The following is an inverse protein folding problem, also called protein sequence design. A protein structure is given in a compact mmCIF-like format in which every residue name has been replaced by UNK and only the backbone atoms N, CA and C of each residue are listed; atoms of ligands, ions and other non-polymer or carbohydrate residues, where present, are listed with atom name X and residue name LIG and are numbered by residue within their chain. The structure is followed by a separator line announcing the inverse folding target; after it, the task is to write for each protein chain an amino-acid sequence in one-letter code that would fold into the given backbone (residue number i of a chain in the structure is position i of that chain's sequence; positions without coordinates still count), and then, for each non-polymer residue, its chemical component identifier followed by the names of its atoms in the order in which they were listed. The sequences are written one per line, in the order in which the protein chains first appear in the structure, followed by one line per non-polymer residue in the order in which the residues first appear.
data_IF_235736789197
#
_entry.id   IF_235736789197
#
_cell.length_a   1.000
_cell.length_b   1.000
_cell.length_c   1.000
_cell.angle_alpha   90.00
_cell.angle_beta   90.00
_cell.angle_gamma   90.00
#
_symmetry.space_group_name_H-M   'P 1'
#
loop_
_entity.id
_entity.type
_entity.pdbx_description
1 polymer ?
#
# COMPACT_ATOMS: atom_id res chain seq x y z
N UNK A 1 16.16 22.76 1.16
CA UNK A 1 16.83 21.29 2.02
C UNK A 1 15.88 21.42 3.49
N UNK A 2 15.98 22.84 3.69
CA UNK A 2 15.05 23.12 5.22
C UNK A 2 13.15 22.88 4.57
N UNK A 3 12.91 23.06 3.69
CA UNK A 3 11.52 23.02 2.95
C UNK A 3 11.37 21.68 2.41
N UNK A 4 12.37 20.90 2.43
CA UNK A 4 12.23 19.20 1.87
C UNK A 4 12.02 18.74 3.04
N UNK A 5 12.13 19.04 4.66
CA UNK A 5 11.70 18.62 5.84
C UNK A 5 11.03 19.02 6.42
N UNK A 6 10.28 20.49 6.21
CA UNK A 6 9.23 20.53 6.54
C UNK A 6 8.04 20.93 5.68
N UNK A 7 7.80 20.33 4.62
CA UNK A 7 6.82 20.00 3.78
C UNK A 7 5.52 19.99 4.98
N UNK A 8 4.23 20.34 4.70
CA UNK A 8 3.34 19.89 5.14
C UNK A 8 2.82 18.65 5.31
N UNK A 9 1.82 18.22 5.73
CA UNK A 9 1.27 16.81 6.11
C UNK A 9 0.84 16.35 4.26
N UNK A 10 0.08 17.65 3.67
CA UNK A 10 -0.87 17.43 2.47
C UNK A 10 0.52 17.04 1.59
N UNK A 11 1.25 17.98 1.38
CA UNK A 11 2.33 17.69 0.46
C UNK A 11 3.43 16.36 0.35
N UNK A 12 3.64 15.80 1.45
CA UNK A 12 4.25 14.60 2.38
C UNK A 12 3.48 13.78 1.50
N UNK A 13 1.99 13.49 2.40
CA UNK A 13 0.94 12.40 1.77
C UNK A 13 0.76 12.66 -0.38
N UNK A 14 0.59 14.10 -0.84
CA UNK A 14 0.82 13.76 -2.00
C UNK A 14 1.68 13.36 -3.00
N UNK A 15 3.23 13.51 -2.11
CA UNK A 15 4.25 13.19 -2.64
C UNK A 15 4.72 11.59 -2.36
N UNK A 16 4.38 11.37 -1.82
CA UNK A 16 4.13 9.78 -1.03
C UNK A 16 3.51 9.09 -2.08
N UNK A 17 2.07 9.47 -1.97
CA UNK A 17 1.14 8.80 -3.54
C UNK A 17 1.45 8.87 -4.84
N UNK A 18 1.96 9.63 -5.24
CA UNK A 18 3.08 9.86 -6.65
C UNK A 18 4.01 8.96 -6.26
N UNK A 19 4.67 9.03 -5.73
CA UNK A 19 5.83 7.96 -5.54
C UNK A 19 5.48 6.63 -5.78
N UNK A 20 4.60 6.58 -4.65
CA UNK A 20 3.98 5.20 -4.81
C UNK A 20 3.03 4.51 -6.22
N UNK A 21 2.37 5.36 -6.81
CA UNK A 21 1.95 4.98 -8.27
C UNK A 21 3.01 5.10 -8.99
N UNK A 22 4.08 5.74 -9.19
CA UNK A 22 5.17 5.84 -9.77
C UNK A 22 5.87 4.26 -9.90
N UNK A 23 6.42 4.08 -8.81
CA UNK A 23 7.12 2.93 -8.36
C UNK A 23 6.13 1.77 -8.79
N UNK A 24 4.80 1.75 -8.88
CA UNK A 24 4.03 0.42 -9.49
C UNK A 24 4.14 0.36 -10.82
N UNK A 25 3.80 1.54 -11.47
CA UNK A 25 3.86 1.85 -13.27
C UNK A 25 4.89 1.24 -13.21
N UNK A 26 6.42 1.65 -12.76
CA UNK A 26 7.48 1.22 -13.11
C UNK A 26 7.95 -0.32 -13.30
N UNK A 27 7.41 -0.67 -11.89
CA UNK A 27 7.19 -2.01 -11.87
C UNK A 27 6.70 -3.37 -12.58
N UNK A 28 5.53 -2.33 -12.99
CA UNK A 28 4.69 -3.15 -14.11
C UNK A 28 5.10 -3.06 -14.94
N UNK A 29 5.86 -2.33 -15.96
CA UNK A 29 6.74 -1.88 -16.54
C UNK A 29 8.06 -3.15 -16.88
N UNK A 30 8.58 -2.84 -15.73
CA UNK A 30 9.83 -4.04 -15.42
C UNK A 30 9.65 -5.70 -15.71
N UNK A 31 8.67 -5.63 -14.70
CA UNK A 31 8.13 -7.07 -14.58
C UNK A 31 7.48 -7.61 -15.31
N UNK A 32 6.24 -6.92 -15.84
CA UNK A 32 4.67 -7.68 -17.05
C UNK A 32 4.84 -7.02 -18.01
N UNK A 33 5.84 -6.31 -18.92
CA UNK A 33 6.09 -5.74 -20.08
C UNK A 33 7.53 -6.46 -21.01
N UNK A 34 8.68 -6.27 -19.90
CA UNK A 34 9.96 -6.47 -20.14
C UNK A 34 10.45 -7.49 -19.64
N UNK A 35 9.34 -8.39 -18.54
CA UNK A 35 9.55 -9.79 -18.42
C UNK A 35 11.11 -9.95 -17.20
N UNK A 36 11.43 -9.12 -16.63
CA UNK A 36 12.33 -8.94 -15.61
C UNK A 36 11.26 -10.20 -14.42
N UNK A 37 12.24 -11.19 -13.65
CA UNK A 37 11.58 -11.79 -12.49
C UNK A 37 11.12 -10.87 -11.41
N UNK A 38 11.85 -9.62 -11.19
CA UNK A 38 11.04 -8.82 -10.24
C UNK A 38 11.70 -7.06 -10.50
N UNK A 39 10.85 -6.25 -9.95
CA UNK A 39 11.61 -5.29 -10.42
C UNK A 39 12.83 -5.04 -9.71
N UNK A 40 13.56 -3.90 -10.22
CA UNK A 40 14.70 -3.03 -9.97
C UNK A 40 14.87 -2.54 -7.99
N UNK A 41 15.49 -3.21 -7.54
CA UNK A 41 15.58 -2.59 -6.07
C UNK A 41 15.41 -1.17 -5.46
N UNK A 42 15.73 -0.50 -6.20
CA UNK A 42 15.39 0.88 -6.37
C UNK A 42 14.03 1.15 -6.51
N UNK A 43 13.16 0.72 -7.25
CA UNK A 43 11.88 0.74 -6.91
C UNK A 43 10.97 0.26 -6.21
N UNK A 44 11.55 -0.81 -5.67
CA UNK A 44 11.26 -1.53 -4.65
C UNK A 44 11.14 -1.00 -3.43
N UNK A 45 12.27 -0.19 -3.28
CA UNK A 45 12.84 0.73 -2.30
C UNK A 45 11.78 1.91 -1.89
N UNK A 46 11.56 2.53 -3.17
CA UNK A 46 10.39 3.79 -3.47
C UNK A 46 9.35 3.40 -3.57
N UNK A 47 8.86 1.93 -3.49
CA UNK A 47 7.54 1.44 -3.14
C UNK A 47 7.43 1.52 -1.99
N UNK A 48 8.15 1.31 -1.35
CA UNK A 48 8.12 1.18 0.70
C UNK A 48 7.94 2.46 0.83
N UNK A 49 8.72 3.21 0.32
CA UNK A 49 9.10 4.52 0.98
C UNK A 49 7.39 4.89 0.63
N UNK A 50 7.25 5.49 -0.32
CA UNK A 50 6.00 5.95 -0.87
C UNK A 50 4.72 5.52 0.00
N UNK A 51 4.62 4.63 0.45
CA UNK A 51 3.37 3.44 0.83
C UNK A 51 3.53 4.12 2.05
N UNK A 52 4.88 4.17 2.95
CA UNK A 52 5.04 4.04 4.35
C UNK A 52 4.60 5.41 4.71
N UNK A 53 4.74 6.50 3.45
CA UNK A 53 4.61 8.00 3.65
C UNK A 53 2.87 8.54 3.63
N UNK A 54 2.84 7.70 2.53
CA UNK A 54 1.09 7.43 2.97
C UNK A 54 0.36 7.40 4.01
N UNK A 55 1.16 6.30 4.61
CA UNK A 55 0.39 5.43 6.08
C UNK A 55 0.29 6.50 6.88
N UNK A 56 1.80 6.96 6.95
CA UNK A 56 2.19 8.43 8.18
C UNK A 56 1.25 9.63 8.21
N UNK A 57 0.60 9.93 6.45
CA UNK A 57 0.18 10.91 5.98
C UNK A 57 -1.60 10.46 6.37
N UNK A 58 -1.79 9.41 6.43
CA UNK A 58 -3.16 9.27 6.78
C UNK A 58 -4.15 9.84 8.18
N UNK A 59 -3.18 9.64 8.92
CA UNK A 59 -3.65 9.93 10.18
C UNK A 59 -4.18 11.94 10.44
N UNK A 60 -3.55 12.45 9.46
CA UNK A 60 -3.76 13.96 9.21
C UNK A 60 -4.95 13.98 7.79
N UNK A 61 -4.75 13.44 7.11
CA UNK A 61 -6.04 13.14 6.15
C UNK A 61 -7.18 13.01 6.91
N UNK A 62 -7.76 12.02 7.49
CA UNK A 62 -8.42 11.39 8.43
C UNK A 62 -8.93 12.42 8.93
N UNK A 63 -8.61 12.78 10.17
CA UNK A 63 -8.43 13.93 11.31
C UNK A 63 -9.42 13.08 12.55
N UNK A 64 -10.98 13.36 12.76
CA UNK A 64 -11.23 13.05 14.02
C UNK A 64 -12.53 11.87 13.69
N UNK A 65 -12.15 11.43 12.26
CA UNK A 65 -12.55 10.03 11.68
C UNK A 65 -12.24 9.18 12.58
N UNK A 66 -11.01 8.99 13.39
CA UNK A 66 -10.12 7.89 13.48
C UNK A 66 -9.86 7.65 15.33
N UNK A 67 -10.52 6.70 15.57
CA UNK A 67 -10.51 6.13 16.83
C UNK A 67 -8.99 6.82 17.25
N UNK A 68 -8.68 6.64 18.47
CA UNK A 68 -7.15 7.08 19.09
C UNK A 68 -6.44 6.12 18.73
N UNK A 69 -6.91 4.84 19.27
CA UNK A 69 -6.04 3.62 19.03
C UNK A 69 -5.58 3.58 17.56
N UNK A 70 -6.39 3.84 16.49
CA UNK A 70 -6.10 3.78 15.05
C UNK A 70 -5.12 5.04 14.89
N UNK A 71 -4.56 5.92 15.33
CA UNK A 71 -3.91 6.97 15.17
C UNK A 71 -2.39 6.27 15.35
N UNK A 72 -1.57 6.07 16.23
CA UNK A 72 -1.10 5.15 16.53
C UNK A 72 -0.58 3.90 15.27
N UNK A 73 -1.91 3.11 14.88
CA UNK A 73 -1.76 1.91 13.97
C UNK A 73 -1.17 2.38 12.74
N UNK A 74 -1.56 3.72 12.52
CA UNK A 74 -0.87 4.52 10.87
C UNK A 74 0.64 4.59 10.98
N UNK A 75 1.35 4.85 11.76
CA UNK A 75 2.92 4.82 12.38
C UNK A 75 3.78 3.54 12.36
N UNK A 76 2.51 2.35 13.27
CA UNK A 76 2.98 1.16 13.17
C UNK A 76 2.86 0.69 11.74
N UNK A 77 1.93 0.94 10.78
CA UNK A 77 1.50 0.10 9.37
C UNK A 77 2.89 0.68 8.78
N UNK A 78 2.96 1.94 8.99
CA UNK A 78 4.64 2.67 8.16
C UNK A 78 5.84 2.00 8.43
N UNK A 79 5.82 1.84 9.71
CA UNK A 79 7.44 1.40 10.25
C UNK A 79 7.33 -0.36 9.57
N UNK A 80 6.21 -1.03 9.55
CA UNK A 80 6.07 -2.26 9.34
C UNK A 80 6.33 -2.43 7.76
N UNK A 81 5.90 -1.67 7.30
CA UNK A 81 6.08 -1.80 5.49
C UNK A 81 7.36 -1.29 5.33
N UNK A 82 8.04 -0.46 5.50
CA UNK A 82 9.27 -0.16 5.14
C UNK A 82 10.32 -0.97 5.71
N UNK A 83 10.32 -1.15 6.73
CA UNK A 83 11.02 -2.23 7.24
C UNK A 83 10.84 -4.07 6.60
N UNK A 84 9.45 -4.53 5.90
CA UNK A 84 9.43 -5.45 5.18
C UNK A 84 10.22 -5.41 4.01
N UNK A 85 9.59 -3.92 3.44
CA UNK A 85 9.97 -3.79 1.86
C UNK A 85 11.48 -3.85 2.16
N UNK A 86 12.54 -2.94 3.35
CA UNK A 86 13.72 -2.73 3.18
C UNK A 86 14.93 -4.26 3.68
N UNK A 87 14.21 -4.94 4.25
CA UNK A 87 14.16 -6.58 4.10
C UNK A 87 14.40 -6.97 3.03
N UNK A 88 13.72 -6.97 1.95
CA UNK A 88 13.31 -8.34 1.27
C UNK A 88 14.24 -6.99 -0.29
N UNK A 89 14.91 -6.55 -0.05
CA UNK A 89 16.07 -5.38 -0.82
C UNK A 89 17.16 -6.72 -1.09
N UNK A 90 17.57 -7.33 -1.82
CA UNK A 90 18.43 -8.23 -2.01
C UNK A 90 18.30 -9.75 -1.31
N UNK A 91 16.70 -9.69 -0.67
CA UNK A 91 16.84 -11.43 -0.26
C UNK A 91 16.19 -12.04 -1.79
N UNK A 92 16.58 -13.13 -1.42
CA UNK A 92 16.11 -14.53 -2.53
C UNK A 92 14.81 -15.12 -2.12
N UNK A 93 14.03 -14.64 -0.74
CA UNK A 93 13.03 -15.81 -0.22
C UNK A 93 11.50 -15.17 -0.30
N UNK A 94 10.84 -15.76 0.40
CA UNK A 94 9.16 -15.51 0.26
C UNK A 94 8.96 -14.52 1.90
N UNK A 95 9.95 -13.46 2.69
CA UNK A 95 9.36 -13.02 3.60
C UNK A 95 8.69 -11.79 3.63
N UNK A 96 7.96 -11.65 2.60
CA UNK A 96 7.01 -10.56 2.72
C UNK A 96 5.65 -10.84 2.71
N UNK A 97 5.22 -12.39 2.56
CA UNK A 97 4.33 -13.14 2.74
C UNK A 97 3.04 -12.65 4.05
N UNK A 98 4.02 -12.50 5.07
CA UNK A 98 3.06 -12.36 6.24
C UNK A 98 2.85 -10.33 6.74
N UNK A 99 3.83 -9.53 5.99
CA UNK A 99 3.69 -8.59 5.60
C UNK A 99 2.51 -7.71 4.78
N UNK A 100 2.81 -8.13 3.49
CA UNK A 100 1.60 -8.72 2.87
C UNK A 100 0.52 -8.54 3.30
N UNK A 101 -0.39 -9.51 4.22
CA UNK A 101 -1.07 -9.94 4.70
C UNK A 101 -2.06 -8.81 5.95
N UNK A 102 -0.65 -8.50 6.23
CA UNK A 102 -1.10 -7.00 7.48
C UNK A 102 -1.20 -6.11 6.24
N UNK A 103 -0.74 -5.78 5.39
CA UNK A 103 -1.08 -4.90 4.50
C UNK A 103 -2.71 -4.54 3.94
N UNK A 104 -3.39 -5.83 3.30
CA UNK A 104 -4.31 -6.22 3.13
C UNK A 104 -5.24 -6.17 4.23
N UNK A 105 -5.09 -6.32 5.61
CA UNK A 105 -6.11 -5.98 6.69
C UNK A 105 -5.80 -4.65 6.82
N UNK A 106 -5.08 -3.92 6.80
CA UNK A 106 -5.12 -2.85 6.90
C UNK A 106 -5.98 -1.87 6.06
N UNK A 107 -6.20 -2.13 4.70
CA UNK A 107 -6.49 -2.12 3.85
C UNK A 107 -8.29 -1.98 3.92
N UNK A 108 -8.70 -3.19 4.34
CA UNK A 108 -10.44 -3.49 5.25
C UNK A 108 -10.46 -2.37 6.44
N UNK A 109 -9.63 -2.23 7.12
CA UNK A 109 -9.64 -1.08 8.48
C UNK A 109 -9.90 0.66 7.44
N UNK A 110 -9.24 0.88 6.79
CA UNK A 110 -8.92 1.83 6.44
C UNK A 110 -9.89 2.06 5.35
N UNK A 111 -10.79 1.25 4.70
CA UNK A 111 -12.30 1.31 4.07
C UNK A 111 -13.35 1.86 5.15
N UNK A 112 -13.05 1.02 5.99
CA UNK A 112 -14.20 1.24 7.47
C UNK A 112 -13.90 2.99 7.91
N UNK A 113 -12.91 3.32 8.23
CA UNK A 113 -12.22 4.50 8.61
C UNK A 113 -12.11 5.77 7.74
N UNK A 114 -12.18 5.31 6.49
CA UNK A 114 -12.35 6.42 5.54
C UNK A 114 -13.57 6.90 5.16
N UNK A 115 -14.31 6.44 5.87
CA UNK A 115 -15.63 7.04 5.20
C UNK A 115 -15.77 8.86 5.55
N UNK A 116 -16.90 9.56 4.19
CA UNK A 116 -17.09 11.08 4.51
C UNK A 116 -15.54 11.55 3.90
N UNK A 117 -14.07 10.89 3.82
CA UNK A 117 -13.33 11.67 3.52
C UNK A 117 -12.53 11.47 1.86
N UNK A 118 -12.61 10.00 2.35
CA UNK A 118 -12.14 8.76 0.74
C UNK A 118 -13.38 8.76 -0.39
N UNK A 119 -13.51 9.23 -1.41
CA UNK A 119 -14.55 8.57 -2.20
C UNK A 119 -14.58 7.32 -2.12
N UNK A 120 -16.22 6.86 -2.44
CA UNK A 120 -16.51 4.96 -2.37
C UNK A 120 -15.86 4.30 -3.04
N UNK A 121 -15.68 5.29 -4.95
CA UNK A 121 -15.01 4.52 -5.38
C UNK A 121 -13.85 3.83 -5.20
N UNK A 122 -12.57 4.49 -4.45
CA UNK A 122 -11.21 3.99 -4.27
C UNK A 122 -11.62 2.87 -2.68
N UNK A 123 -12.73 3.93 -2.05
CA UNK A 123 -12.87 2.75 -0.84
C UNK A 123 -13.12 1.19 -1.03
N UNK A 124 -14.23 1.12 -2.03
CA UNK A 124 -14.35 -0.21 -2.62
C UNK A 124 -12.97 -1.06 -3.24
N UNK A 125 -12.41 -0.13 -3.93
CA UNK A 125 -11.21 -0.94 -4.18
C UNK A 125 -10.31 -1.47 -3.02
N UNK A 126 -10.25 -0.37 -1.77
CA UNK A 126 -9.64 -0.81 -0.39
C UNK A 126 -10.41 -1.68 0.00
N UNK A 127 -11.52 -1.82 -0.11
CA UNK A 127 -12.49 -3.18 0.81
C UNK A 127 -11.95 -4.75 -0.29
N UNK A 128 -11.72 -4.43 -1.82
CA UNK A 128 -12.02 -5.76 -2.27
C UNK A 128 -10.89 -6.16 -2.48
N UNK A 129 -9.74 -5.13 -2.38
CA UNK A 129 -8.71 -6.00 -2.63
C UNK A 129 -7.96 -6.46 -1.22
N UNK A 130 -8.48 -5.41 -0.53
CA UNK A 130 -8.07 -6.13 1.37
C UNK A 130 -8.37 -7.38 2.09
N UNK A 131 -9.85 -7.62 1.12
CA UNK A 131 -10.42 -9.08 1.29
C UNK A 131 -9.93 -10.21 0.53
N UNK A 132 -9.66 -10.04 -0.80
CA UNK A 132 -8.95 -11.08 -1.44
C UNK A 132 -7.94 -11.30 -1.50
N UNK A 133 -6.90 -10.08 -1.33
CA UNK A 133 -5.55 -10.25 -0.69
C UNK A 133 -5.46 -10.55 1.04
N UNK A 134 -6.11 -10.33 1.90
CA UNK A 134 -6.13 -11.34 3.09
C UNK A 134 -6.71 -12.41 3.21
N UNK A 135 -7.25 -13.08 2.42
CA UNK A 135 -7.55 -13.92 2.38
C UNK A 135 -6.61 -15.43 1.33
N UNK A 136 -6.00 -14.64 0.46
CA UNK A 136 -5.02 -15.39 -0.19
C UNK A 136 -3.64 -15.06 0.48
N UNK A 137 -2.87 -13.87 1.14
CA UNK A 137 -2.04 -14.06 1.97
C UNK A 137 -1.73 -14.77 3.01
N UNK A 138 -3.29 -14.57 4.05
CA UNK A 138 -3.38 -15.52 4.40
C UNK A 138 -3.05 -16.90 4.72
N UNK A 139 -3.49 -17.92 3.59
CA UNK A 139 -3.76 -18.83 3.41
C UNK A 139 -2.30 -19.29 2.98
N UNK A 140 -1.18 -19.01 2.15
CA UNK A 140 -0.11 -19.16 2.13
C UNK A 140 0.55 -18.71 2.82
N UNK A 141 0.53 -17.85 4.25
CA UNK A 141 0.96 -17.59 5.00
C UNK A 141 1.12 -18.41 6.16
N UNK A 142 0.20 -19.01 6.49
CA UNK A 142 -0.41 -19.43 7.62
C UNK A 142 -0.49 -21.32 7.45
N UNK A 143 -0.96 -21.54 6.41
CA UNK A 143 -1.11 -22.97 5.66
C UNK A 143 -0.14 -23.27 4.64
N UNK A 144 0.54 -22.51 4.29
CA UNK A 144 1.31 -23.20 3.06
C UNK A 144 0.71 -23.32 1.77
N UNK A 145 -0.27 -23.06 1.56
CA UNK A 145 -1.38 -22.28 0.70
C UNK A 145 -0.60 -21.90 -0.85
N UNK A 146 -0.40 -22.89 -2.24
CA UNK A 146 -0.06 -21.87 -3.28
C UNK A 146 -1.02 -21.71 -3.83
N UNK A 147 -1.48 -20.54 -4.52
CA UNK A 147 -2.06 -20.09 -5.30
C UNK A 147 -2.41 -20.74 -7.29
N UNK A 148 -3.12 -21.75 -7.17
CA UNK A 148 -3.19 -22.26 -8.74
C UNK A 148 -2.99 -21.25 -9.29
N UNK A 149 -1.77 -21.75 -11.03
CA UNK A 149 -1.95 -21.11 -12.05
C UNK A 149 -3.22 -20.28 -12.37
N UNK A 150 -4.13 -21.03 -13.09
CA UNK A 150 -5.44 -20.40 -13.06
C UNK A 150 -5.36 -19.15 -12.72
N UNK A 151 -5.74 -18.96 -11.49
CA UNK A 151 -6.17 -17.75 -10.29
C UNK A 151 -4.85 -16.69 -10.19
N UNK A 152 -3.88 -16.99 -11.47
CA UNK A 152 -3.24 -15.38 -11.44
C UNK A 152 -3.79 -14.59 -11.68
N UNK A 153 -4.63 -14.31 -12.51
CA UNK A 153 -5.10 -12.99 -12.62
C UNK A 153 -5.49 -12.24 -11.70
N UNK A 154 -6.31 -12.88 -10.56
CA UNK A 154 -6.46 -12.31 -9.27
C UNK A 154 -5.45 -11.81 -8.53
N UNK A 155 -4.13 -12.19 -8.32
CA UNK A 155 -2.93 -11.18 -8.20
C UNK A 155 -2.76 -10.04 -8.61
N UNK A 156 -3.17 -10.04 -10.32
CA UNK A 156 -3.34 -8.73 -10.68
C UNK A 156 -4.63 -7.88 -10.43
N UNK A 157 -5.85 -8.43 -9.98
CA UNK A 157 -6.93 -7.85 -9.63
C UNK A 157 -6.38 -7.01 -8.10
N UNK A 158 -5.75 -7.60 -7.13
CA UNK A 158 -5.30 -7.43 -5.73
C UNK A 158 -4.76 -6.02 -5.89
N UNK A 159 -3.80 -6.48 -6.51
CA UNK A 159 -2.69 -5.24 -7.23
C UNK A 159 -2.92 -4.31 -8.01
N UNK A 160 -4.14 -4.40 -8.51
CA UNK A 160 -4.62 -2.59 -8.98
C UNK A 160 -5.59 -1.96 -8.18
N UNK A 161 -6.02 -2.88 -7.26
CA UNK A 161 -7.54 -2.36 -6.16
C UNK A 161 -6.48 -1.87 -5.15
N UNK A 162 -5.13 -2.39 -4.65
CA UNK A 162 -3.90 -1.69 -4.07
C UNK A 162 -3.50 -0.54 -4.48
N UNK A 163 -3.38 0.20 -5.76
CA UNK A 163 -3.03 1.16 -6.40
C UNK A 163 -3.72 2.07 -6.17
N UNK A 164 -5.27 1.80 -6.85
CA UNK A 164 -5.97 2.65 -6.85
C UNK A 164 -6.88 3.07 -5.48
N UNK A 165 -7.14 2.22 -4.80
CA UNK A 165 -7.58 2.23 -2.86
C UNK A 165 -6.28 2.95 -2.02
N UNK A 166 -5.22 2.75 -2.01
CA UNK A 166 -3.80 3.24 -1.28
C UNK A 166 -3.30 4.46 -1.68
N UNK A 167 -3.11 4.36 -3.03
CA UNK A 167 -2.68 5.41 -3.80
C UNK A 167 -3.91 6.29 -4.22
N UNK A 168 -4.48 6.20 -5.41
CA UNK A 168 -5.14 7.49 -5.90
C UNK A 168 -5.86 7.56 -4.89
N UNK A 169 -6.63 6.84 -4.15
CA UNK A 169 -7.72 7.52 -3.40
C UNK A 169 -7.07 8.56 -2.12
N UNK A 170 -6.62 8.28 -1.72
CA UNK A 170 -5.65 9.32 -0.38
C UNK A 170 -5.24 10.87 -1.29
N UNK A 171 -4.82 10.45 -2.03
CA UNK A 171 -4.25 11.39 -3.17
C UNK A 171 -5.35 12.30 -4.01
N UNK A 172 -6.10 11.97 -3.94
CA UNK A 172 -7.42 12.55 -4.65
C UNK A 172 -8.71 13.23 -3.09
N UNK A 173 -8.25 12.36 -2.18
CA UNK A 173 -8.62 13.28 -0.69
C UNK A 173 -8.02 14.77 -0.18
N UNK A 174 -6.83 14.66 -0.74
CA UNK A 174 -5.74 15.45 -0.34
C UNK A 174 -6.12 17.18 -1.27
N UNK A 175 -5.80 16.42 -2.63
CA UNK A 175 -6.44 17.34 -3.66
C UNK A 175 -7.59 18.34 -3.03
N UNK A 176 -8.38 17.78 -2.52
CA UNK A 176 -9.81 18.12 -2.06
C UNK A 176 -9.83 19.21 -0.88
N UNK A 177 -8.83 19.37 -0.52
CA UNK A 177 -8.51 19.81 1.03
C UNK A 177 -7.50 20.50 1.16
#
# INVERSE_FOLDING_TARGET
MKSFFTSTDKENGQQAAYLFIIANVIGFVTTGILGEEQPHPLVQFLWGLGFAGIALSLKSLLGENVPENWREGTTFLAAAIFTANSLTIGSTGNEFGPFFFFICLNMIALYSVSEGVIANIWRYNLLVGGVVGFLISGAGTFFGYELPESLMPVGLVVWLTLILGVGVGPLLAWNKR
#
